data_IF_731209975800
#
_entry.id   IF_731209975800
#
_cell.length_a   1.000
_cell.length_b   1.000
_cell.length_c   1.000
_cell.angle_alpha   90.00
_cell.angle_beta   90.00
_cell.angle_gamma   90.00
#
_symmetry.space_group_name_H-M   'P 1'
#
loop_
_entity.id
_entity.type
_entity.pdbx_description
1 polymer ?
#
# COMPACT_ATOMS: atom_id res chain seq x y z
N UNK A 1 -35.48 64.70 -18.40
CA UNK A 1 -36.70 63.58 -17.32
C UNK A 1 -36.99 62.17 -18.75
N UNK A 2 -36.30 60.96 -18.40
CA UNK A 2 -37.09 59.76 -18.56
C UNK A 2 -36.34 58.53 -17.99
N UNK A 3 -37.00 58.18 -17.76
CA UNK A 3 -36.77 57.02 -16.60
C UNK A 3 -36.07 56.02 -16.70
N UNK A 4 -35.00 55.41 -15.79
CA UNK A 4 -34.59 54.36 -15.30
C UNK A 4 -35.71 53.11 -15.62
N UNK A 5 -35.40 51.81 -15.95
CA UNK A 5 -36.01 50.40 -15.37
C UNK A 5 -34.82 49.30 -15.52
N UNK A 6 -34.67 49.14 -14.16
CA UNK A 6 -33.61 48.20 -13.92
C UNK A 6 -34.24 46.71 -13.20
N UNK A 7 -34.22 46.00 -14.34
CA UNK A 7 -34.85 44.31 -14.38
C UNK A 7 -34.00 43.77 -13.73
N UNK A 8 -34.59 43.64 -12.46
CA UNK A 8 -34.02 42.90 -10.81
C UNK A 8 -35.01 41.59 -11.10
N UNK A 9 -33.99 40.32 -11.75
CA UNK A 9 -34.71 39.08 -11.17
C UNK A 9 -34.37 38.29 -10.16
N UNK A 10 -35.53 38.71 -9.28
CA UNK A 10 -35.10 37.67 -7.59
C UNK A 10 -35.90 35.96 -7.81
N UNK A 11 -35.07 35.27 -7.65
CA UNK A 11 -35.24 34.30 -7.52
C UNK A 11 -35.21 33.66 -6.23
N UNK A 12 -36.11 33.64 -5.40
CA UNK A 12 -36.59 33.34 -4.47
C UNK A 12 -36.40 31.51 -3.66
N UNK A 13 -35.45 30.99 -2.85
CA UNK A 13 -35.24 29.38 -2.98
C UNK A 13 -35.83 29.35 -1.90
N UNK A 14 -37.40 28.47 -1.48
CA UNK A 14 -37.46 28.54 -0.03
C UNK A 14 -36.62 27.24 0.38
N UNK A 15 -36.01 27.39 1.42
CA UNK A 15 -35.78 26.70 2.33
C UNK A 15 -36.50 25.98 3.66
N UNK A 16 -36.47 24.72 3.34
CA UNK A 16 -37.16 23.21 3.98
C UNK A 16 -36.08 23.59 4.85
N UNK A 17 -37.26 23.69 6.37
CA UNK A 17 -36.50 23.43 7.47
C UNK A 17 -36.45 21.94 7.97
N UNK A 18 -35.08 21.50 8.25
CA UNK A 18 -35.37 19.93 8.23
C UNK A 18 -35.17 19.60 9.72
N UNK A 19 -35.95 19.57 10.47
CA UNK A 19 -36.03 18.96 11.95
C UNK A 19 -34.82 18.54 12.84
N UNK A 20 -33.86 18.71 13.81
CA UNK A 20 -32.64 18.46 14.53
C UNK A 20 -33.34 17.36 15.27
N UNK A 21 -32.95 16.06 15.51
CA UNK A 21 -33.08 15.26 16.54
C UNK A 21 -32.27 15.45 17.54
N UNK A 22 -32.91 15.40 19.04
CA UNK A 22 -32.42 15.15 19.65
C UNK A 22 -31.63 14.11 20.86
N UNK A 23 -30.83 14.59 20.98
CA UNK A 23 -29.21 13.85 21.52
C UNK A 23 -29.83 12.83 23.12
N UNK A 24 -29.28 11.60 22.26
CA UNK A 24 -29.85 10.22 23.24
C UNK A 24 -28.66 10.46 24.04
N UNK A 25 -28.40 10.12 25.64
CA UNK A 25 -27.66 9.52 26.25
C UNK A 25 -27.19 8.05 26.41
N UNK A 26 -26.14 8.36 26.21
CA UNK A 26 -25.51 6.77 26.10
C UNK A 26 -25.47 5.95 27.60
N UNK A 27 -26.25 5.13 27.79
CA UNK A 27 -25.65 5.10 29.41
C UNK A 27 -24.35 3.70 29.05
N UNK A 28 -23.21 4.18 29.97
CA UNK A 28 -22.09 3.06 29.84
C UNK A 28 -22.93 2.10 31.06
N UNK A 29 -22.79 0.85 30.12
CA UNK A 29 -22.74 -0.23 31.14
C UNK A 29 -21.33 -1.16 31.42
N UNK A 30 -21.33 -0.76 33.35
CA UNK A 30 -19.87 -1.24 33.99
C UNK A 30 -19.96 -3.26 33.54
N UNK A 31 -19.35 -3.10 32.56
CA UNK A 31 -18.89 -4.62 32.37
C UNK A 31 -17.76 -5.27 34.08
N UNK A 32 -18.81 -6.23 34.18
CA UNK A 32 -18.50 -6.87 35.61
C UNK A 32 -17.43 -8.12 35.11
N UNK A 33 -16.13 -7.97 35.14
CA UNK A 33 -15.21 -8.97 35.18
C UNK A 33 -15.68 -9.84 36.12
N UNK A 34 -15.80 -10.96 35.97
CA UNK A 34 -15.64 -12.50 36.69
C UNK A 34 -14.25 -12.42 36.72
N UNK A 35 -13.33 -12.58 38.01
CA UNK A 35 -12.44 -13.51 38.49
C UNK A 35 -12.46 -14.74 38.29
N UNK A 36 -12.41 -15.90 37.27
CA UNK A 36 -12.13 -16.89 37.49
C UNK A 36 -10.75 -17.54 37.62
N UNK A 37 -10.47 -18.19 38.90
CA UNK A 37 -9.03 -18.49 39.42
C UNK A 37 -8.87 -19.83 39.13
N UNK A 38 -7.89 -19.74 37.66
CA UNK A 38 -7.48 -21.13 37.05
C UNK A 38 -6.19 -21.73 37.44
N UNK A 39 -5.67 -22.90 37.80
CA UNK A 39 -4.84 -23.28 38.95
C UNK A 39 -3.83 -24.03 37.66
N UNK A 40 -2.54 -24.06 38.31
CA UNK A 40 -1.34 -24.51 37.32
C UNK A 40 -1.05 -25.61 37.52
N UNK A 41 -0.95 -26.53 37.08
CA UNK A 41 -0.88 -28.20 37.32
C UNK A 41 0.40 -28.71 36.14
N UNK A 42 1.49 -28.88 36.92
CA UNK A 42 2.24 -30.22 36.17
C UNK A 42 3.43 -30.35 35.71
N UNK A 43 4.20 -30.24 35.81
CA UNK A 43 5.37 -30.59 35.14
C UNK A 43 5.97 -32.38 35.23
N UNK A 44 6.42 -32.71 34.33
CA UNK A 44 7.80 -33.34 33.84
C UNK A 44 7.29 -34.73 33.06
N UNK A 45 8.31 -35.80 31.98
CA UNK A 45 9.84 -35.43 31.78
C UNK A 45 9.33 -35.55 30.28
N UNK A 46 10.95 -35.38 29.93
CA UNK A 46 11.47 -35.69 28.05
C UNK A 46 11.09 -36.94 27.34
N UNK A 47 11.06 -36.77 26.20
CA UNK A 47 10.90 -37.77 25.09
C UNK A 47 12.01 -37.51 23.98
N UNK A 48 12.97 -38.46 24.20
CA UNK A 48 13.83 -38.56 23.05
C UNK A 48 14.63 -37.75 22.00
N UNK A 49 15.77 -37.41 22.24
CA UNK A 49 16.46 -37.17 21.11
C UNK A 49 16.05 -38.01 19.60
N UNK A 50 15.37 -36.87 18.80
CA UNK A 50 15.68 -37.48 17.02
C UNK A 50 16.74 -36.21 16.73
N UNK A 51 17.73 -36.70 16.17
CA UNK A 51 18.42 -35.88 15.50
C UNK A 51 17.93 -34.82 14.59
N UNK A 52 18.59 -33.84 15.31
CA UNK A 52 18.85 -32.45 15.16
C UNK A 52 18.81 -32.24 13.11
N UNK A 53 18.09 -32.44 11.97
CA UNK A 53 17.75 -31.14 11.12
C UNK A 53 17.57 -30.24 11.67
N UNK A 54 18.94 -29.66 10.86
CA UNK A 54 18.53 -27.62 10.65
C UNK A 54 17.56 -27.64 10.53
N UNK A 55 16.82 -26.49 10.91
CA UNK A 55 15.22 -25.97 10.88
C UNK A 55 15.53 -25.52 9.72
N UNK A 56 15.30 -25.97 8.54
CA UNK A 56 14.97 -25.95 7.31
C UNK A 56 14.09 -24.59 7.35
N UNK A 57 14.43 -23.20 6.99
CA UNK A 57 13.37 -21.80 7.15
C UNK A 57 12.57 -21.94 5.78
N UNK A 58 11.72 -22.15 6.05
CA UNK A 58 10.66 -22.18 4.94
C UNK A 58 9.94 -20.58 4.88
N UNK A 59 11.32 -19.63 3.84
CA UNK A 59 11.03 -18.57 3.70
C UNK A 59 9.32 -18.47 2.72
N UNK A 60 8.15 -18.13 3.14
CA UNK A 60 6.93 -17.98 2.73
C UNK A 60 7.21 -16.80 1.87
N UNK A 61 6.30 -18.03 0.29
CA UNK A 61 6.67 -16.99 -0.92
C UNK A 61 6.06 -15.31 -0.65
N UNK A 62 7.24 -14.46 -1.50
CA UNK A 62 7.32 -13.34 -1.20
C UNK A 62 7.89 -12.42 -2.94
N UNK A 63 7.11 -11.55 -2.91
CA UNK A 63 7.63 -10.69 -3.82
C UNK A 63 8.01 -9.58 -3.60
N UNK A 64 9.39 -8.94 -3.70
CA UNK A 64 10.11 -7.41 -3.38
C UNK A 64 9.76 -6.40 -4.08
N UNK A 65 9.42 -5.64 -3.90
CA UNK A 65 9.30 -4.36 -4.63
C UNK A 65 10.21 -3.37 -3.87
N UNK A 66 10.43 -2.14 -5.25
CA UNK A 66 11.33 -1.10 -4.59
C UNK A 66 10.36 0.12 -5.30
N UNK A 67 9.69 0.71 -4.31
CA UNK A 67 8.91 1.81 -4.94
C UNK A 67 9.50 2.99 -4.67
N UNK A 68 9.64 4.03 -5.89
CA UNK A 68 10.42 4.63 -6.33
C UNK A 68 9.79 6.02 -6.29
N UNK A 69 10.08 6.98 -5.98
CA UNK A 69 9.31 8.19 -5.27
C UNK A 69 9.01 8.95 -6.46
N UNK A 70 8.25 10.23 -7.17
CA UNK A 70 7.98 10.60 -8.00
C UNK A 70 9.09 12.33 -7.65
N UNK A 71 9.04 12.05 -6.12
CA UNK A 71 10.30 13.66 -5.61
C UNK A 71 11.48 13.06 -5.12
N UNK A 72 12.90 13.81 -5.59
CA UNK A 72 13.74 13.45 -4.59
C UNK A 72 14.02 13.97 -3.34
N UNK A 73 14.66 13.28 -2.79
CA UNK A 73 15.63 13.39 -0.91
C UNK A 73 16.12 14.73 -0.91
N UNK A 74 15.94 15.58 -0.52
CA UNK A 74 17.05 16.95 -0.28
C UNK A 74 18.59 16.78 -0.64
N UNK A 75 19.17 15.37 -0.53
CA UNK A 75 20.01 15.23 -1.14
C UNK A 75 20.25 15.29 -2.52
N UNK A 76 19.63 15.02 -3.55
CA UNK A 76 19.63 15.07 -4.57
C UNK A 76 18.80 12.98 -5.14
N UNK A 77 19.09 12.52 -4.10
CA UNK A 77 19.11 10.57 -4.13
C UNK A 77 17.69 10.28 -4.64
N UNK A 78 17.68 9.39 -4.89
CA UNK A 78 16.09 8.29 -5.21
C UNK A 78 15.52 8.46 -3.82
N UNK A 79 14.62 8.74 -3.43
CA UNK A 79 13.76 7.94 -2.49
C UNK A 79 12.79 6.87 -2.53
N UNK A 80 13.63 5.58 -2.36
CA UNK A 80 13.13 4.35 -2.44
C UNK A 80 12.62 3.81 -1.10
N UNK A 81 11.41 3.18 -1.57
CA UNK A 81 11.00 2.41 -0.03
C UNK A 81 10.48 0.92 -0.82
N UNK A 82 11.50 0.04 -0.14
CA UNK A 82 11.64 -1.11 -0.21
C UNK A 82 10.55 -2.12 0.58
N UNK A 83 9.39 -3.01 0.27
CA UNK A 83 8.52 -3.54 0.81
C UNK A 83 8.65 -4.91 0.06
N UNK A 84 7.59 -5.86 0.93
CA UNK A 84 7.51 -6.97 0.58
C UNK A 84 6.23 -7.63 0.36
N UNK A 85 5.44 -8.26 -0.13
CA UNK A 85 4.11 -8.71 -0.19
C UNK A 85 3.71 -9.93 -0.93
N UNK A 86 2.90 -10.80 -0.59
CA UNK A 86 2.47 -12.27 -1.12
C UNK A 86 1.94 -11.68 -2.66
N UNK A 87 1.78 -12.96 -4.05
CA UNK A 87 1.76 -12.19 -5.15
C UNK A 87 0.20 -12.79 -5.01
N UNK A 88 -0.30 -12.92 -6.30
CA UNK A 88 -2.05 -12.84 -6.33
C UNK A 88 -2.69 -11.27 -5.73
N UNK A 89 -2.27 -10.72 -5.19
CA UNK A 89 -2.89 -9.34 -4.98
C UNK A 89 -3.06 -8.41 -6.00
N UNK A 90 -3.71 -6.93 -6.08
CA UNK A 90 -3.57 -6.03 -6.89
C UNK A 90 -2.70 -5.04 -6.73
N UNK A 91 -1.45 -4.59 -7.50
CA UNK A 91 -0.27 -3.68 -7.19
C UNK A 91 -1.10 -2.40 -6.22
N UNK A 92 -2.30 -1.83 -6.58
CA UNK A 92 -2.66 -1.20 -5.72
C UNK A 92 -2.42 -1.26 -3.97
N UNK A 93 -3.50 -2.30 -4.13
CA UNK A 93 -3.53 -2.98 -2.22
C UNK A 93 -2.47 -2.73 -1.31
N UNK A 94 -1.31 -3.34 -2.57
CA UNK A 94 -0.11 -3.52 -1.99
C UNK A 94 0.80 -2.19 -1.14
N UNK A 95 0.28 -1.33 -2.23
CA UNK A 95 1.11 0.04 -2.69
C UNK A 95 0.31 0.62 -1.19
N UNK A 96 -0.92 0.59 -1.01
CA UNK A 96 -1.74 1.35 0.00
C UNK A 96 -1.75 0.68 1.05
N UNK A 97 -1.33 -0.92 1.64
CA UNK A 97 -1.26 -1.63 2.31
C UNK A 97 0.13 -0.86 3.06
N UNK A 98 0.91 -0.80 2.54
CA UNK A 98 2.55 -0.77 2.50
C UNK A 98 2.36 0.75 2.84
N UNK A 99 1.42 1.75 3.05
CA UNK A 99 1.60 3.48 2.62
C UNK A 99 2.33 4.09 1.73
N UNK A 100 2.66 3.19 0.90
CA UNK A 100 3.21 3.86 -0.13
C UNK A 100 2.13 4.69 -1.15
N UNK A 101 2.53 6.29 -1.41
CA UNK A 101 1.79 7.26 -2.19
C UNK A 101 1.74 6.55 -3.79
N UNK A 102 0.22 6.30 -3.85
CA UNK A 102 -0.07 6.35 -5.29
C UNK A 102 -1.11 7.23 -6.23
N UNK A 103 -1.38 8.50 -5.10
CA UNK A 103 -2.46 9.12 -5.90
C UNK A 103 -2.04 10.82 -5.76
N UNK A 104 -0.56 10.94 -5.31
CA UNK A 104 -0.24 12.28 -5.36
C UNK A 104 -1.22 13.14 -4.56
N UNK A 105 -0.76 14.69 -4.38
CA UNK A 105 -1.03 15.20 -3.21
C UNK A 105 -2.55 15.83 -3.81
N UNK A 106 -2.69 15.31 -5.59
CA UNK A 106 -4.16 16.23 -5.52
C UNK A 106 -4.99 15.15 -5.70
N UNK A 107 -4.51 13.44 -6.24
CA UNK A 107 -5.69 12.83 -6.15
C UNK A 107 -6.36 11.83 -4.85
N UNK A 108 -5.82 12.74 -3.95
CA UNK A 108 -6.30 12.40 -2.75
C UNK A 108 -8.25 12.08 -3.07
N UNK A 109 -9.35 11.28 -1.87
CA UNK A 109 -9.83 10.53 -1.86
C UNK A 109 -11.20 10.86 -2.68
N UNK A 110 -11.23 12.38 -3.33
CA UNK A 110 -12.39 12.58 -3.96
C UNK A 110 -12.29 12.24 -5.52
N UNK A 111 -11.54 12.06 -6.35
CA UNK A 111 -11.15 11.73 -7.44
C UNK A 111 -10.70 10.48 -8.05
N UNK A 112 -10.50 9.36 -7.43
CA UNK A 112 -9.81 7.73 -7.43
C UNK A 112 -11.14 7.46 -7.86
N UNK A 113 -11.35 5.97 -8.25
CA UNK A 113 -12.80 5.14 -8.03
C UNK A 113 -12.10 4.32 -7.38
N UNK A 114 -11.77 4.02 -6.64
CA UNK A 114 -11.52 2.79 -5.89
C UNK A 114 -11.44 1.32 -6.58
N UNK A 115 -10.75 1.59 -7.32
CA UNK A 115 -9.91 0.43 -8.03
C UNK A 115 -10.31 -0.17 -9.34
N UNK A 116 -12.02 0.44 -9.72
CA UNK A 116 -12.60 0.49 -10.96
C UNK A 116 -12.11 0.52 -12.27
N UNK A 117 -10.91 1.12 -12.49
CA UNK A 117 -10.04 1.41 -13.46
C UNK A 117 -10.59 2.22 -14.47
N UNK A 118 -11.49 3.44 -14.25
CA UNK A 118 -12.16 4.38 -14.95
C UNK A 118 -11.63 5.58 -15.02
N UNK A 119 -11.47 6.18 -13.58
CA UNK A 119 -10.37 7.47 -13.46
C UNK A 119 -8.97 7.38 -14.01
N UNK A 120 -8.56 6.17 -14.46
CA UNK A 120 -6.80 6.73 -14.33
C UNK A 120 -5.84 7.34 -13.40
N UNK A 121 -6.22 7.24 -12.20
CA UNK A 121 -5.47 8.27 -11.20
C UNK A 121 -4.30 7.35 -10.48
N UNK A 122 -4.70 5.81 -10.66
CA UNK A 122 -4.02 4.87 -10.21
C UNK A 122 -2.52 3.98 -11.11
N UNK A 123 -1.98 5.43 -11.39
CA UNK A 123 -0.87 5.47 -12.86
C UNK A 123 0.56 5.17 -12.05
N UNK A 124 1.20 3.78 -12.66
CA UNK A 124 2.64 3.44 -11.99
C UNK A 124 3.29 3.46 -13.24
N UNK A 125 5.19 3.48 -12.99
CA UNK A 125 5.76 2.95 -14.35
C UNK A 125 6.19 1.72 -13.76
N UNK A 126 6.22 0.58 -14.40
CA UNK A 126 7.12 -0.39 -14.24
C UNK A 126 8.43 -0.30 -14.63
N UNK A 127 9.28 0.08 -13.72
CA UNK A 127 10.83 -0.19 -14.58
C UNK A 127 11.67 -1.57 -14.78
N UNK A 128 11.16 -2.39 -13.67
CA UNK A 128 11.21 -3.81 -14.00
C UNK A 128 10.68 -4.85 -13.31
N UNK A 129 10.23 -5.96 -13.42
CA UNK A 129 9.84 -7.15 -13.53
C UNK A 129 8.08 -7.36 -13.78
N UNK A 130 7.99 -6.70 -14.89
CA UNK A 130 6.80 -6.61 -15.86
C UNK A 130 6.36 -7.84 -16.03
N UNK A 131 6.76 -9.02 -16.36
CA UNK A 131 6.66 -10.51 -16.44
C UNK A 131 5.61 -10.63 -15.15
N UNK A 132 6.36 -10.06 -14.05
CA UNK A 132 5.27 -10.93 -12.78
C UNK A 132 3.96 -10.02 -12.87
N UNK A 133 3.63 -9.34 -13.56
CA UNK A 133 2.13 -8.73 -13.62
C UNK A 133 0.89 -9.64 -14.59
N UNK A 134 -0.32 -9.65 -14.26
CA UNK A 134 -0.78 -9.82 -15.65
C UNK A 134 -0.85 -8.80 -16.98
N UNK A 135 -1.03 -9.58 -17.93
CA UNK A 135 -1.60 -8.76 -19.38
C UNK A 135 -2.64 -7.73 -19.02
N UNK A 136 -2.09 -6.71 -19.85
CA UNK A 136 -2.55 -5.23 -19.19
C UNK A 136 -4.35 -5.62 -20.13
N UNK A 137 -5.10 -4.80 -19.26
CA UNK A 137 -6.80 -5.28 -18.88
C UNK A 137 -7.12 -4.60 -20.58
N UNK A 138 -8.25 -4.14 -20.70
CA UNK A 138 -9.23 -3.89 -21.40
C UNK A 138 -9.50 -2.42 -21.17
N UNK A 139 -9.52 -2.41 -19.89
CA UNK A 139 -9.70 -1.21 -19.16
C UNK A 139 -8.07 -0.31 -19.39
N UNK A 140 -7.48 -1.28 -19.03
CA UNK A 140 -5.93 -0.57 -18.89
C UNK A 140 -5.49 0.19 -20.98
N UNK A 141 -6.13 -0.80 -21.29
CA UNK A 141 -5.90 -0.62 -22.90
C UNK A 141 -6.90 0.61 -23.60
N UNK A 142 -7.80 0.99 -22.76
CA UNK A 142 -8.44 2.30 -23.37
C UNK A 142 -7.51 3.32 -23.08
N UNK A 143 -7.22 3.66 -21.15
CA UNK A 143 -6.98 4.56 -20.35
C UNK A 143 -5.89 5.29 -21.03
N UNK A 144 -4.32 3.84 -21.25
CA UNK A 144 -3.49 4.30 -21.43
C UNK A 144 -2.79 4.48 -23.03
N UNK A 145 -3.91 4.13 -24.03
CA UNK A 145 -3.19 4.28 -25.37
C UNK A 145 -2.17 5.39 -25.66
N UNK A 146 -2.19 6.44 -25.19
CA UNK A 146 -1.36 7.10 -25.65
C UNK A 146 0.25 7.57 -24.50
N UNK A 147 0.02 6.81 -23.70
CA UNK A 147 1.10 6.55 -22.79
C UNK A 147 2.30 5.42 -22.70
N UNK A 148 3.58 5.26 -22.56
CA UNK A 148 4.31 4.22 -22.54
C UNK A 148 4.27 2.99 -22.25
N UNK A 149 4.29 1.75 -23.14
CA UNK A 149 4.49 0.42 -22.65
C UNK A 149 4.15 -0.26 -21.26
N UNK A 150 5.42 0.65 -20.35
CA UNK A 150 5.74 0.06 -19.78
C UNK A 150 5.00 0.46 -18.34
N UNK A 151 3.82 1.69 -18.40
CA UNK A 151 2.56 2.09 -17.54
C UNK A 151 1.53 0.87 -17.19
N UNK A 152 1.51 1.09 -15.90
CA UNK A 152 0.15 0.33 -15.56
C UNK A 152 -0.80 1.31 -14.59
N UNK A 153 -1.99 0.59 -14.53
CA UNK A 153 -3.21 1.18 -14.19
C UNK A 153 -2.97 0.14 -12.66
N UNK A 154 -2.29 0.45 -11.06
CA UNK A 154 -2.10 -0.43 -10.44
C UNK A 154 -3.25 -0.90 -9.71
N UNK A 155 -4.28 -1.07 -10.19
CA UNK A 155 -5.76 -0.87 -9.41
C UNK A 155 -6.00 -2.03 -10.49
N UNK A 156 -5.14 -2.24 -11.64
CA UNK A 156 -6.08 -3.25 -12.74
C UNK A 156 -5.01 -4.70 -13.12
N UNK A 157 -3.63 -4.04 -12.63
CA UNK A 157 -1.90 -4.87 -12.24
C UNK A 157 -2.26 -5.77 -10.89
N UNK A 158 -2.48 -7.11 -11.23
CA UNK A 158 -2.21 -8.09 -10.18
C UNK A 158 -0.83 -8.44 -10.30
N UNK A 159 -0.26 -8.60 -9.76
CA UNK A 159 0.88 -8.85 -9.32
C UNK A 159 1.07 -10.85 -9.12
N UNK A 160 1.60 -11.55 -9.83
CA UNK A 160 1.87 -13.18 -9.91
C UNK A 160 0.82 -13.86 -9.57
N UNK A 161 1.33 -15.35 -8.89
CA UNK A 161 0.23 -15.71 -8.31
C UNK A 161 0.42 -15.67 -6.66
N UNK A 162 -0.28 -16.90 -5.75
CA UNK A 162 0.23 -16.38 -4.38
C UNK A 162 1.27 -17.19 -3.68
N UNK A 163 2.48 -18.38 -4.32
CA UNK A 163 3.32 -18.53 -4.52
C UNK A 163 4.52 -18.30 -5.53
N UNK A 164 4.31 -17.03 -5.69
CA UNK A 164 5.17 -16.28 -6.87
C UNK A 164 6.52 -15.61 -5.95
N UNK A 165 7.74 -15.57 -6.60
CA UNK A 165 9.01 -14.72 -6.01
C UNK A 165 9.72 -14.24 -6.94
N UNK A 166 9.95 -13.15 -6.61
CA UNK A 166 10.59 -11.80 -7.52
C UNK A 166 10.94 -10.68 -6.89
N UNK A 167 11.41 -9.31 -8.06
CA UNK A 167 11.67 -8.43 -7.77
C UNK A 167 10.94 -7.92 -8.62
N UNK A 168 10.40 -6.37 -8.32
CA UNK A 168 9.48 -5.24 -8.95
C UNK A 168 10.12 -3.91 -8.65
N UNK A 169 10.38 -3.15 -10.01
CA UNK A 169 10.89 -1.53 -9.15
C UNK A 169 9.39 -1.01 -9.90
N UNK A 170 9.17 0.00 -9.29
CA UNK A 170 8.31 0.37 -9.53
C UNK A 170 8.18 2.36 -9.26
N UNK A 171 8.23 2.90 -10.61
CA UNK A 171 8.28 4.41 -10.11
C UNK A 171 7.05 4.57 -9.81
N UNK A 172 6.31 5.37 -8.89
CA UNK A 172 5.26 6.06 -8.40
C UNK A 172 4.97 7.60 -9.62
N UNK A 173 3.90 7.87 -9.34
CA UNK A 173 3.28 8.88 -10.24
C UNK A 173 4.19 9.31 -11.15
N UNK A 174 4.27 8.49 -12.27
CA UNK A 174 5.30 8.90 -13.49
C UNK A 174 5.37 10.09 -14.35
N UNK A 175 3.53 10.88 -14.32
CA UNK A 175 3.42 12.13 -15.02
C UNK A 175 3.94 13.12 -14.19
N UNK A 176 4.25 12.83 -12.93
CA UNK A 176 5.32 13.64 -11.82
C UNK A 176 6.75 14.01 -11.46
N UNK A 177 7.05 12.83 -12.70
CA UNK A 177 8.53 12.46 -12.50
C UNK A 177 9.18 13.93 -12.90
N UNK A 178 9.97 14.84 -11.76
CA UNK A 178 10.16 15.93 -12.38
C UNK A 178 11.86 15.91 -12.86
N UNK A 179 12.27 14.61 -13.08
CA UNK A 179 13.81 14.49 -13.40
C UNK A 179 14.14 12.92 -13.67
N UNK A 180 14.85 12.75 -15.05
CA UNK A 180 15.22 11.06 -15.20
C UNK A 180 16.02 10.62 -14.22
N UNK A 181 15.52 8.99 -14.11
CA UNK A 181 16.01 8.42 -12.98
C UNK A 181 16.90 7.12 -13.54
N UNK A 182 18.13 7.40 -12.92
CA UNK A 182 19.57 6.22 -13.38
C UNK A 182 18.93 5.07 -12.44
N UNK A 183 18.26 4.37 -12.80
CA UNK A 183 17.45 2.87 -11.53
C UNK A 183 18.76 2.19 -11.61
N UNK A 184 20.08 2.31 -12.25
CA UNK A 184 21.12 1.50 -12.02
C UNK A 184 21.54 1.41 -10.69
N UNK A 185 21.74 2.70 -10.09
CA UNK A 185 22.71 3.08 -9.12
C UNK A 185 22.10 2.65 -7.49
N UNK A 186 20.33 1.76 -7.41
CA UNK A 186 20.14 1.87 -6.46
C UNK A 186 20.66 0.84 -5.68
N UNK A 187 20.73 1.76 -4.19
CA UNK A 187 21.27 0.81 -3.04
C UNK A 187 21.31 -0.51 -3.23
N UNK A 188 21.89 -1.37 -3.35
CA UNK A 188 22.03 -3.03 -3.33
C UNK A 188 21.06 -3.63 -1.52
N UNK A 189 19.75 -4.03 -1.46
CA UNK A 189 19.51 -4.68 -0.71
C UNK A 189 20.18 -5.62 0.36
N UNK A 190 20.96 -4.45 1.24
CA UNK A 190 21.37 -5.09 2.51
C UNK A 190 20.24 -6.08 3.47
N UNK A 191 20.98 -7.31 2.69
CA UNK A 191 20.03 -8.51 3.49
C UNK A 191 20.55 -8.45 5.05
N UNK A 192 19.99 -8.00 6.11
CA UNK A 192 20.66 -8.02 7.41
C UNK A 192 20.67 -9.31 8.03
N UNK A 193 21.41 -10.01 7.81
CA UNK A 193 22.57 -10.92 8.76
C UNK A 193 22.12 -10.56 9.92
N UNK A 194 21.14 -11.14 10.72
CA UNK A 194 21.05 -11.12 11.63
C UNK A 194 22.42 -12.26 12.82
N UNK A 195 23.52 -11.67 13.03
CA UNK A 195 24.85 -12.00 13.68
C UNK A 195 24.46 -12.11 15.23
N UNK A 196 23.60 -13.27 15.03
CA UNK A 196 23.46 -14.13 16.41
C UNK A 196 24.65 -14.73 17.06
N UNK A 197 25.70 -13.53 17.82
CA UNK A 197 26.74 -13.95 18.34
C UNK A 197 26.49 -14.20 19.95
N UNK A 198 25.99 -15.35 19.70
CA UNK A 198 26.08 -16.01 21.25
C UNK A 198 27.72 -16.11 22.37
N UNK A 199 28.40 -14.94 23.02
CA UNK A 199 29.10 -15.33 23.73
C UNK A 199 29.07 -16.29 25.08
N UNK A 200 29.62 -17.41 24.61
CA UNK A 200 29.71 -18.14 26.20
C UNK A 200 30.42 -17.98 26.95
N UNK A 201 29.64 -18.32 28.21
CA UNK A 201 30.73 -17.73 29.09
C UNK A 201 32.12 -18.75 29.49
N UNK A 202 33.11 -18.18 29.83
CA UNK A 202 34.38 -19.16 30.66
C UNK A 202 34.84 -18.42 31.79
N UNK A 203 34.48 -19.24 32.81
CA UNK A 203 34.54 -18.97 34.04
C UNK A 203 35.95 -20.28 34.51
N UNK A 204 36.94 -19.45 34.74
CA UNK A 204 38.38 -19.56 35.52
C UNK A 204 38.68 -18.92 36.72
#
# INVERSE_FOLDING_TARGET
>A
MRAIEIYSYGALASISQSSIPKNKKIAHQSLRFNRTKIRAVGTVPEKSSERAETPQEYEEPCVKFQFVSSVLLPDGTPDVQLRKACGGKKLRDIMLDANVELYGPYARPLLNCGGGGTCATCLVEVVEGKELLNSRTDKENENLKRHPKNWRLACQARVGKPDSRGMMIIQQLPEWKAHEWNYRELPPIEEEEEESSSVSSSSA
#
